data_IF_798385525066
#
_entry.id   IF_798385525066
#
_cell.length_a   1.000
_cell.length_b   1.000
_cell.length_c   1.000
_cell.angle_alpha   90.00
_cell.angle_beta   90.00
_cell.angle_gamma   90.00
#
_symmetry.space_group_name_H-M   'P 1'
#
loop_
_entity.id
_entity.type
_entity.pdbx_description
1 polymer ?
#
# COMPACT_ATOMS: atom_id res chain seq x y z
N UNK A 1 -7.58 -0.49 -6.85
CA UNK A 1 -6.86 -0.85 -5.58
C UNK A 1 -5.92 -2.01 -6.04
N UNK A 2 -6.10 -3.48 -6.35
CA UNK A 2 -5.53 -4.51 -6.10
C UNK A 2 -4.61 -4.68 -7.42
N UNK A 3 -5.16 -4.02 -8.60
CA UNK A 3 -4.29 -4.39 -9.75
C UNK A 3 -3.01 -3.03 -9.89
N UNK A 4 -3.29 -1.92 -8.93
CA UNK A 4 -2.12 -1.32 -8.81
C UNK A 4 -1.35 -1.75 -8.28
N UNK A 5 -1.40 -2.12 -6.56
CA UNK A 5 -0.63 -3.22 -5.90
C UNK A 5 0.13 -4.26 -6.51
N UNK A 6 -0.14 -5.16 -7.64
CA UNK A 6 0.08 -5.80 -8.03
C UNK A 6 1.05 -5.23 -9.26
N UNK A 7 0.54 -4.53 -10.23
CA UNK A 7 1.46 -3.84 -10.79
C UNK A 7 2.90 -3.12 -10.27
N UNK A 8 2.59 -2.45 -9.17
CA UNK A 8 3.38 -2.17 -8.53
C UNK A 8 4.75 -2.80 -7.84
N UNK A 9 4.25 -4.30 -7.21
CA UNK A 9 5.37 -4.94 -7.02
C UNK A 9 5.66 -5.78 -8.40
N UNK A 10 5.13 -5.60 -9.58
CA UNK A 10 5.86 -6.49 -10.48
C UNK A 10 6.71 -5.55 -11.37
N UNK A 11 6.76 -3.99 -11.07
CA UNK A 11 7.65 -3.36 -11.45
C UNK A 11 8.82 -3.66 -10.45
N UNK A 12 8.54 -3.50 -9.35
CA UNK A 12 9.51 -3.83 -7.94
C UNK A 12 10.16 -4.90 -8.05
N UNK A 13 9.99 -5.90 -9.14
CA UNK A 13 10.70 -7.26 -8.66
C UNK A 13 9.75 -8.26 -7.44
N UNK A 14 9.19 -7.50 -7.19
CA UNK A 14 8.31 -7.99 -5.30
C UNK A 14 7.30 -9.10 -5.89
N UNK A 15 7.62 -10.46 -5.33
CA UNK A 15 6.93 -11.76 -5.21
C UNK A 15 5.99 -11.21 -4.22
N UNK A 16 4.42 -11.39 -4.63
CA UNK A 16 3.56 -11.71 -3.37
C UNK A 16 3.05 -12.87 -2.47
N UNK A 17 3.94 -13.82 -3.14
CA UNK A 17 4.10 -15.22 -3.25
C UNK A 17 5.06 -15.31 -1.73
N UNK A 18 6.38 -14.46 -1.09
CA UNK A 18 7.69 -13.91 -0.38
C UNK A 18 6.48 -13.73 0.84
N UNK A 19 5.22 -13.55 0.76
CA UNK A 19 4.13 -12.79 1.93
C UNK A 19 3.45 -13.62 1.91
N UNK A 20 3.03 -14.88 1.33
CA UNK A 20 2.20 -15.23 1.53
C UNK A 20 0.58 -15.10 0.66
N UNK A 21 0.79 -13.97 0.22
CA UNK A 21 -0.05 -13.33 -0.43
C UNK A 21 -0.33 -13.80 -2.49
N UNK A 22 -1.77 -13.77 -2.57
CA UNK A 22 -1.96 -14.84 -3.89
C UNK A 22 -1.43 -13.92 -5.04
N UNK A 23 -1.01 -13.92 -6.13
CA UNK A 23 -0.54 -13.02 -7.63
C UNK A 23 -1.58 -12.59 -8.50
N UNK A 24 -2.49 -13.69 -8.58
CA UNK A 24 -3.77 -14.05 -9.60
C UNK A 24 -4.69 -12.36 -8.78
N UNK A 25 -4.81 -11.43 -10.08
CA UNK A 25 -6.09 -10.35 -9.55
C UNK A 25 -7.30 -10.81 -8.91
N UNK A 26 -7.72 -12.39 -8.97
CA UNK A 26 -9.04 -12.33 -8.26
C UNK A 26 -8.69 -12.82 -7.13
N UNK A 27 -7.87 -14.06 -6.82
CA UNK A 27 -7.45 -14.45 -5.42
C UNK A 27 -7.55 -13.40 -4.45
N UNK A 28 -6.18 -12.15 -4.99
CA UNK A 28 -5.79 -11.07 -4.60
C UNK A 28 -6.92 -10.15 -4.05
N UNK A 29 -7.61 -9.80 -4.99
CA UNK A 29 -9.09 -9.64 -4.68
C UNK A 29 -10.07 -10.29 -3.45
N UNK A 30 -10.31 -11.51 -3.84
CA UNK A 30 -10.83 -12.34 -2.62
C UNK A 30 -9.92 -12.17 -1.31
N UNK A 31 -8.81 -12.15 -1.50
CA UNK A 31 -8.38 -12.04 -0.14
C UNK A 31 -8.05 -10.45 0.63
N UNK A 32 -8.08 -9.25 -0.14
CA UNK A 32 -7.82 -8.27 -0.12
C UNK A 32 -9.10 -8.08 0.59
N UNK A 33 -10.27 -8.04 0.35
CA UNK A 33 -11.57 -7.82 0.82
C UNK A 33 -12.00 -8.44 2.10
N UNK A 34 -11.49 -9.57 2.20
CA UNK A 34 -11.59 -10.72 3.34
C UNK A 34 -11.18 -10.58 4.71
N UNK A 35 -9.88 -9.59 4.30
CA UNK A 35 -8.99 -9.67 5.44
C UNK A 35 -8.89 -7.92 5.55
N UNK A 36 -9.24 -7.39 7.12
CA UNK A 36 -8.93 -5.98 7.52
C UNK A 36 -7.16 -5.88 7.08
N UNK A 37 -6.97 -5.06 6.29
CA UNK A 37 -5.36 -4.94 5.83
C UNK A 37 -4.84 -4.41 6.69
N UNK A 38 -5.15 -3.73 6.79
CA UNK A 38 -4.72 -2.72 8.53
C UNK A 38 -3.81 -3.96 9.69
N UNK A 39 -5.11 -5.03 9.90
CA UNK A 39 -4.45 -5.72 11.14
C UNK A 39 -3.35 -7.41 10.38
N UNK A 40 -3.12 -7.20 9.09
CA UNK A 40 -2.44 -8.24 8.47
C UNK A 40 -0.87 -7.73 8.03
N UNK A 41 -0.20 -8.82 8.87
CA UNK A 41 1.15 -8.29 9.01
C UNK A 41 1.72 -8.51 7.28
N UNK A 42 0.96 -9.51 6.67
CA UNK A 42 1.56 -9.52 5.36
C UNK A 42 1.26 -8.48 4.37
N UNK A 43 0.20 -7.50 4.43
CA UNK A 43 -0.26 -6.45 4.04
C UNK A 43 0.81 -5.35 4.28
N UNK A 44 1.35 -5.31 5.19
CA UNK A 44 2.01 -4.29 6.21
C UNK A 44 3.63 -4.63 5.93
N UNK A 45 4.02 -5.64 5.70
CA UNK A 45 5.43 -6.47 5.20
C UNK A 45 5.20 -5.62 3.25
N UNK A 46 4.58 -6.32 3.00
CA UNK A 46 4.05 -5.87 1.02
C UNK A 46 4.51 -4.31 0.89
N UNK A 47 3.75 -3.45 1.77
CA UNK A 47 3.33 -2.10 1.39
C UNK A 47 4.91 -1.66 1.71
N UNK A 48 5.33 -1.80 3.22
CA UNK A 48 6.73 -1.36 3.29
C UNK A 48 8.23 -2.25 2.24
N UNK A 49 8.15 -3.39 1.92
CA UNK A 49 8.60 -3.46 0.66
C UNK A 49 8.77 -3.07 -0.64
N UNK A 50 7.73 -2.82 -1.43
CA UNK A 50 6.89 -1.56 -1.84
C UNK A 50 7.87 -0.50 -1.79
N UNK A 51 7.47 0.07 -0.49
CA UNK A 51 7.88 1.54 -0.29
C UNK A 51 9.44 1.81 -0.19
N UNK A 52 10.59 0.33 0.26
CA UNK A 52 11.34 0.72 0.39
C UNK A 52 12.63 0.44 -0.93
N UNK A 53 11.71 -0.21 -1.37
CA UNK A 53 12.00 -0.51 -3.20
C UNK A 53 11.62 0.72 -4.01
N UNK A 54 11.51 1.48 -3.46
CA UNK A 54 11.03 3.06 -4.21
C UNK A 54 9.88 2.89 -4.85
N UNK A 55 8.71 2.19 -5.22
CA UNK A 55 7.52 2.48 -6.36
C UNK A 55 6.93 3.54 -6.10
N UNK A 56 6.70 4.28 -7.05
CA UNK A 56 6.71 6.04 -7.23
C UNK A 56 5.00 6.23 -6.61
N UNK A 57 4.18 5.51 -6.72
CA UNK A 57 2.90 5.69 -6.41
C UNK A 57 2.96 5.35 -4.90
N UNK A 58 3.23 4.09 -4.71
CA UNK A 58 3.37 3.71 -2.88
C UNK A 58 4.19 5.06 -1.92
N UNK A 59 5.31 5.84 -2.81
CA UNK A 59 6.21 6.66 -1.96
C UNK A 59 5.20 7.63 -2.45
N UNK A 60 4.24 8.08 -3.46
CA UNK A 60 4.27 9.55 -3.46
C UNK A 60 2.16 9.30 -2.65
N UNK A 61 1.76 8.08 -2.29
CA UNK A 61 0.86 8.43 -1.37
C UNK A 61 1.37 8.52 0.00
N UNK A 62 2.70 7.57 0.61
CA UNK A 62 3.43 8.10 1.68
C UNK A 62 3.35 8.71 2.13
N UNK A 63 4.08 10.37 1.21
CA UNK A 63 4.32 11.47 1.12
C UNK A 63 2.45 12.39 1.04
N UNK A 64 1.79 11.99 0.69
CA UNK A 64 0.46 12.67 0.99
C UNK A 64 -0.03 11.97 2.14
N UNK A 65 0.02 11.19 2.69
CA UNK A 65 -0.23 10.97 4.26
C UNK A 65 0.43 11.56 5.11
N UNK A 66 2.14 11.56 4.78
CA UNK A 66 2.59 12.44 5.81
C UNK A 66 1.72 14.22 5.71
N UNK A 67 1.90 14.86 4.84
CA UNK A 67 1.48 15.78 4.24
C UNK A 67 0.55 16.48 4.87
N UNK A 68 -0.68 15.33 4.67
CA UNK A 68 -2.12 15.43 5.58
C UNK A 68 -1.62 15.30 6.98
N UNK A 69 -1.04 14.64 7.74
CA UNK A 69 -0.57 14.24 9.58
C UNK A 69 0.24 15.59 9.92
N UNK A 70 0.61 15.85 9.09
CA UNK A 70 1.86 17.39 9.07
C UNK A 70 0.97 18.64 9.16
N UNK A 71 -0.54 18.97 8.41
CA UNK A 71 -1.35 19.79 7.97
C UNK A 71 -2.58 19.65 8.31
N UNK A 72 -2.76 18.46 9.24
CA UNK A 72 -4.24 18.13 9.64
C UNK A 72 -5.06 19.52 10.31
N UNK A 73 -4.19 20.14 10.75
CA UNK A 73 -4.46 21.59 12.03
C UNK A 73 -4.82 22.97 11.38
N UNK A 74 -4.05 22.53 9.85
CA UNK A 74 -3.98 24.44 9.42
C UNK A 74 -5.17 24.58 8.80
N UNK A 75 -6.09 23.97 8.96
CA UNK A 75 -7.75 24.44 8.22
C UNK A 75 -8.40 25.69 9.14
N UNK A 76 -8.08 24.99 10.41
CA UNK A 76 -8.63 26.11 11.83
C UNK A 76 -8.28 27.15 12.31
N UNK A 77 -6.91 27.81 11.22
CA UNK A 77 -6.53 29.12 11.40
C UNK A 77 -6.78 30.43 11.16
N UNK A 78 -8.39 30.39 10.24
CA UNK A 78 -9.02 31.02 9.34
C UNK A 78 -10.44 31.29 9.88
N UNK A 79 -10.85 31.50 11.02
CA UNK A 79 -12.11 32.28 11.26
C UNK A 79 -11.88 33.39 11.89
#
# INVERSE_FOLDING_TARGET
MERFILNGAAIAGISLADFGLPEELKSFKKTSKSVATKNDWRFKELFRSMYDAGVEDIVRLANWVRYLKENAYKAEANK
#
